data_IF_699140958262
#
_entry.id   IF_699140958262
#
_cell.length_a   1.000
_cell.length_b   1.000
_cell.length_c   1.000
_cell.angle_alpha   90.00
_cell.angle_beta   90.00
_cell.angle_gamma   90.00
#
_symmetry.space_group_name_H-M   'P 1'
#
loop_
_entity.id
_entity.type
_entity.pdbx_description
1 polymer ?
#
# COMPACT_ATOMS: atom_id res chain seq x y z
N UNK A 1 -40.31 3.08 56.93
CA UNK A 1 -39.93 2.00 55.54
C UNK A 1 -39.94 2.49 54.27
N UNK A 2 -39.15 3.10 53.76
CA UNK A 2 -38.84 3.87 52.55
C UNK A 2 -38.26 3.31 51.79
N UNK A 3 -38.45 2.29 50.64
CA UNK A 3 -37.43 1.63 49.85
C UNK A 3 -37.16 2.95 48.19
N UNK A 4 -35.99 3.02 48.43
CA UNK A 4 -34.88 3.98 47.62
C UNK A 4 -34.95 3.11 46.50
N UNK A 5 -35.32 3.69 45.05
CA UNK A 5 -35.02 2.75 43.79
C UNK A 5 -33.39 3.33 43.59
N UNK A 6 -32.50 2.29 43.17
CA UNK A 6 -31.44 2.67 42.43
C UNK A 6 -31.40 3.48 41.09
N UNK A 7 -31.32 4.48 40.86
CA UNK A 7 -30.81 5.37 39.63
C UNK A 7 -30.45 4.55 38.64
N UNK A 8 -31.32 4.17 37.61
CA UNK A 8 -30.90 3.45 35.86
C UNK A 8 -30.55 4.28 35.66
N UNK A 9 -28.89 4.42 35.55
CA UNK A 9 -27.59 4.90 34.37
C UNK A 9 -28.31 4.48 33.23
N UNK A 10 -28.84 5.73 32.21
CA UNK A 10 -28.80 5.44 30.78
C UNK A 10 -27.59 4.94 30.35
N UNK A 11 -27.81 4.23 29.25
CA UNK A 11 -26.23 3.80 28.77
C UNK A 11 -26.28 4.59 27.26
N UNK A 12 -25.15 5.15 27.63
CA UNK A 12 -24.59 6.24 26.82
C UNK A 12 -24.58 5.38 25.15
N UNK A 13 -24.70 5.16 24.37
CA UNK A 13 -24.83 5.39 23.26
C UNK A 13 -23.33 5.41 22.30
N UNK A 14 -22.93 3.88 22.35
CA UNK A 14 -21.35 3.85 22.26
C UNK A 14 -21.16 4.61 20.52
N UNK A 15 -22.04 5.27 19.35
CA UNK A 15 -22.00 5.51 18.07
C UNK A 15 -21.89 7.10 17.97
N UNK A 16 -21.26 7.73 18.73
CA UNK A 16 -21.25 9.03 18.78
C UNK A 16 -20.05 9.59 18.67
N UNK A 17 -18.72 9.01 19.15
CA UNK A 17 -17.06 9.63 19.19
C UNK A 17 -16.28 8.64 17.79
N UNK A 18 -17.07 8.19 16.66
CA UNK A 18 -16.55 7.34 15.99
C UNK A 18 -16.17 7.66 14.31
N UNK A 19 -16.80 9.20 14.29
CA UNK A 19 -17.11 9.55 13.20
C UNK A 19 -15.71 10.41 12.22
N UNK A 20 -14.58 11.26 13.29
CA UNK A 20 -13.66 11.62 12.75
C UNK A 20 -12.93 10.40 12.21
N UNK A 21 -12.64 9.13 13.04
CA UNK A 21 -11.47 8.29 13.15
C UNK A 21 -12.30 7.68 11.53
N UNK A 22 -13.60 7.55 11.01
CA UNK A 22 -14.13 6.70 10.03
C UNK A 22 -13.45 7.74 8.80
N UNK A 23 -13.74 9.04 8.82
CA UNK A 23 -13.33 9.90 7.78
C UNK A 23 -11.94 9.70 7.22
N UNK A 24 -10.88 9.90 8.88
CA UNK A 24 -9.55 9.53 8.21
C UNK A 24 -9.35 8.61 7.55
N UNK A 25 -9.45 7.44 8.59
CA UNK A 25 -9.70 5.95 7.65
C UNK A 25 -9.96 5.88 5.58
N UNK A 26 -10.73 6.72 5.63
CA UNK A 26 -11.45 6.17 4.47
C UNK A 26 -10.55 7.89 3.45
N UNK A 27 -10.04 8.55 3.88
CA UNK A 27 -9.38 9.77 2.95
C UNK A 27 -7.69 8.83 2.94
N UNK A 28 -7.15 8.37 3.61
CA UNK A 28 -6.02 7.22 3.83
C UNK A 28 -6.38 6.35 2.86
N UNK A 29 -7.49 5.55 2.84
CA UNK A 29 -7.89 4.36 1.65
C UNK A 29 -7.66 5.12 0.23
N UNK A 30 -8.37 6.07 -0.19
CA UNK A 30 -8.32 6.59 -0.92
C UNK A 30 -7.61 7.19 -1.50
N UNK A 31 -6.22 7.72 -0.50
CA UNK A 31 -4.89 8.37 -0.86
C UNK A 31 -4.17 7.24 -1.23
N UNK A 32 -3.94 5.88 -0.81
CA UNK A 32 -3.70 4.75 -1.07
C UNK A 32 -3.94 4.06 -2.26
N UNK A 33 -4.78 4.18 -2.65
CA UNK A 33 -5.49 3.54 -3.80
C UNK A 33 -5.10 4.49 -5.43
N UNK A 34 -4.67 6.02 -5.02
CA UNK A 34 -4.62 6.69 -5.68
C UNK A 34 -2.66 6.50 -5.86
N UNK A 35 -2.40 6.42 -5.00
CA UNK A 35 -0.80 6.42 -4.83
C UNK A 35 -0.17 4.95 -5.61
N UNK A 36 -0.89 3.81 -5.56
CA UNK A 36 -0.91 2.70 -6.49
C UNK A 36 -1.22 2.88 -7.63
N UNK A 37 -2.32 3.48 -8.23
CA UNK A 37 -2.34 3.88 -9.03
C UNK A 37 -1.45 4.61 -10.57
N UNK A 38 -1.11 5.58 -9.39
CA UNK A 38 0.27 6.87 -10.21
C UNK A 38 1.40 5.72 -9.83
N UNK A 39 1.74 4.96 -8.98
CA UNK A 39 2.86 4.34 -9.12
C UNK A 39 3.01 3.07 -10.72
N UNK A 40 1.85 2.44 -10.65
CA UNK A 40 1.61 1.53 -11.85
C UNK A 40 2.28 2.16 -12.83
N UNK A 41 1.16 3.44 -13.31
CA UNK A 41 1.53 4.39 -14.36
C UNK A 41 2.80 5.13 -14.78
N UNK A 42 3.48 4.78 -13.53
CA UNK A 42 5.03 5.66 -13.60
C UNK A 42 6.03 4.30 -13.95
N UNK A 43 5.58 3.08 -13.48
CA UNK A 43 6.08 1.95 -13.59
C UNK A 43 5.88 1.34 -15.46
N UNK A 44 5.17 1.62 -16.27
CA UNK A 44 5.30 1.73 -17.15
C UNK A 44 5.99 2.59 -18.43
N UNK A 45 6.05 3.59 -17.79
CA UNK A 45 6.74 4.64 -18.87
C UNK A 45 8.57 3.80 -18.85
N UNK A 46 8.61 4.14 -20.33
CA UNK A 46 10.08 4.20 -20.79
C UNK A 46 11.13 4.40 -19.37
N UNK A 47 10.98 5.76 -19.19
CA UNK A 47 12.12 5.97 -18.34
C UNK A 47 10.91 7.31 -17.59
N UNK A 48 11.72 6.99 -15.91
CA UNK A 48 11.03 7.77 -14.85
C UNK A 48 11.01 9.38 -15.01
N UNK A 49 10.43 10.42 -14.70
CA UNK A 49 10.54 11.42 -14.99
C UNK A 49 11.67 12.13 -13.83
N UNK A 50 12.26 13.07 -13.55
CA UNK A 50 12.84 13.34 -12.86
C UNK A 50 11.66 14.31 -11.63
N UNK A 51 10.78 14.74 -12.15
CA UNK A 51 9.43 15.44 -11.08
C UNK A 51 7.98 14.97 -11.77
N UNK A 52 7.29 15.12 -11.09
CA UNK A 52 5.92 14.95 -11.07
C UNK A 52 5.27 16.04 -12.21
N UNK A 53 4.79 15.89 -13.15
CA UNK A 53 4.45 16.75 -13.78
C UNK A 53 3.14 17.37 -13.62
N UNK A 54 2.44 18.83 -14.42
CA UNK A 54 1.03 18.98 -13.85
C UNK A 54 0.24 17.92 -14.24
N UNK A 55 0.14 17.22 -15.63
CA UNK A 55 -0.64 16.12 -16.04
C UNK A 55 -1.30 15.19 -15.18
N UNK A 56 0.10 14.42 -14.81
CA UNK A 56 0.00 13.71 -13.67
C UNK A 56 -1.15 14.11 -12.34
N UNK A 57 -0.55 15.03 -12.10
CA UNK A 57 -1.03 15.77 -10.26
C UNK A 57 -2.96 15.92 -11.10
N UNK A 58 -3.29 16.40 -12.11
CA UNK A 58 -4.46 16.62 -12.43
C UNK A 58 -5.16 15.17 -12.27
N UNK A 59 -4.69 13.80 -13.46
CA UNK A 59 -5.18 12.34 -13.46
C UNK A 59 -5.28 12.29 -12.10
N UNK A 60 -4.61 12.12 -11.07
CA UNK A 60 -4.47 11.74 -10.09
C UNK A 60 -6.02 12.41 -9.29
N UNK A 61 -5.67 13.59 -9.30
CA UNK A 61 -7.01 14.59 -8.71
C UNK A 61 -8.34 14.30 -9.46
N UNK A 62 -8.29 14.03 -10.28
CA UNK A 62 -9.63 13.55 -11.33
C UNK A 62 -10.07 11.51 -10.60
N UNK A 63 -8.79 10.75 -10.04
CA UNK A 63 -9.20 9.68 -9.74
C UNK A 63 -9.58 9.97 -8.34
N UNK A 64 -9.48 11.14 -7.50
CA UNK A 64 -9.69 11.30 -6.13
C UNK A 64 -11.16 11.56 -6.00
N UNK A 65 -11.65 12.27 -7.41
CA UNK A 65 -13.19 13.04 -7.12
C UNK A 65 -13.89 11.80 -7.63
N UNK A 66 -13.36 10.66 -8.21
CA UNK A 66 -14.19 9.95 -9.04
C UNK A 66 -14.54 9.00 -7.53
N UNK A 67 -13.54 9.11 -6.64
CA UNK A 67 -13.82 8.36 -5.29
C UNK A 67 -15.04 9.11 -4.39
N UNK A 68 -15.27 10.48 -4.98
CA UNK A 68 -16.33 11.31 -4.39
C UNK A 68 -15.67 12.14 -3.20
N UNK A 69 -14.19 12.43 -3.36
CA UNK A 69 -13.66 13.20 -2.55
C UNK A 69 -14.17 15.17 -3.37
N UNK A 70 -14.30 15.58 -2.47
CA UNK A 70 -14.11 17.21 -3.08
C UNK A 70 -14.18 17.81 -1.53
N UNK A 71 -13.91 20.05 -2.22
CA UNK A 71 -13.70 20.21 -1.31
C UNK A 71 -11.92 20.14 -0.55
N UNK A 72 -11.93 20.41 0.66
CA UNK A 72 -10.66 20.15 1.55
C UNK A 72 -10.14 18.80 1.45
N UNK A 73 -10.61 17.84 1.59
CA UNK A 73 -10.66 16.46 1.62
C UNK A 73 -10.23 16.13 0.31
N UNK A 74 -10.38 16.67 -1.00
CA UNK A 74 -10.43 16.18 -1.93
C UNK A 74 -8.24 17.11 -2.43
N UNK A 75 -8.51 17.94 -1.82
CA UNK A 75 -7.11 19.11 -1.70
C UNK A 75 -6.15 18.45 -0.77
N UNK A 76 -6.55 17.83 0.85
CA UNK A 76 -5.89 17.22 1.23
C UNK A 76 -5.02 15.87 0.82
N UNK A 77 -6.16 14.99 0.07
CA UNK A 77 -5.69 13.91 -0.46
C UNK A 77 -4.86 14.37 -1.88
N UNK A 78 -4.67 15.18 -2.59
CA UNK A 78 -4.28 15.59 -3.49
C UNK A 78 -2.66 15.41 -3.23
N UNK A 79 -3.12 16.36 -2.07
CA UNK A 79 -1.83 16.57 -1.62
C UNK A 79 -0.38 15.44 -0.73
N UNK A 80 -1.36 14.62 -0.49
CA UNK A 80 -0.83 13.40 0.47
C UNK A 80 -0.52 12.11 -1.06
N UNK A 81 -1.50 12.24 -2.19
CA UNK A 81 -0.41 11.79 -3.07
C UNK A 81 0.36 12.18 -4.17
N UNK A 82 0.68 13.51 -4.40
CA UNK A 82 1.79 14.16 -4.94
C UNK A 82 2.98 13.94 -4.09
N UNK A 83 3.08 14.16 -2.79
CA UNK A 83 4.01 14.08 -2.01
C UNK A 83 4.63 12.56 -1.99
N UNK A 84 3.99 11.73 -1.45
CA UNK A 84 4.20 10.06 -1.85
C UNK A 84 4.80 9.59 -3.10
N UNK A 85 4.30 10.26 -3.79
CA UNK A 85 5.22 9.87 -5.39
C UNK A 85 6.62 10.64 -5.66
N UNK A 86 6.65 11.75 -5.37
CA UNK A 86 8.04 13.04 -5.28
C UNK A 86 8.46 11.79 -4.50
N UNK A 87 8.43 11.50 -3.49
CA UNK A 87 9.31 11.17 -2.33
C UNK A 87 10.18 9.75 -3.22
N UNK A 88 8.98 8.52 -3.85
CA UNK A 88 9.37 7.60 -4.22
C UNK A 88 10.63 7.85 -5.54
N UNK A 89 10.06 9.28 -6.54
CA UNK A 89 11.09 9.39 -7.61
C UNK A 89 12.06 9.86 -7.17
N UNK A 90 12.35 10.06 -5.73
CA UNK A 90 13.29 11.54 -5.51
C UNK A 90 14.54 9.72 -5.17
N UNK A 91 14.25 9.21 -4.25
CA UNK A 91 14.23 7.83 -3.62
C UNK A 91 14.74 6.97 -4.13
N UNK A 92 16.53 6.19 -4.70
CA UNK A 92 16.74 5.74 -5.14
C UNK A 92 16.18 4.26 -5.27
N UNK A 93 15.87 3.51 -3.97
CA UNK A 93 15.17 2.18 -3.97
C UNK A 93 13.53 2.56 -4.62
N UNK A 94 13.18 3.54 -4.59
CA UNK A 94 11.81 4.08 -5.09
C UNK A 94 12.21 3.72 -6.82
N UNK A 95 13.16 4.23 -7.59
CA UNK A 95 12.92 4.42 -8.89
C UNK A 95 13.58 2.97 -8.93
N UNK A 96 14.86 2.28 -8.82
CA UNK A 96 14.77 1.32 -8.81
C UNK A 96 13.66 0.32 -9.04
N UNK A 97 12.94 -0.24 -7.98
CA UNK A 97 11.52 -1.13 -8.05
C UNK A 97 10.18 -0.23 -9.47
N UNK A 98 10.51 1.25 -9.63
CA UNK A 98 9.42 1.59 -10.69
C UNK A 98 10.03 1.39 -12.05
N UNK A 99 11.57 0.71 -12.29
CA UNK A 99 12.13 1.25 -13.77
C UNK A 99 12.09 -0.06 -14.59
N UNK A 100 11.22 0.55 -15.30
CA UNK A 100 11.04 -0.46 -16.26
C UNK A 100 12.21 -1.22 -17.22
N UNK A 101 13.07 -1.13 -16.74
CA UNK A 101 14.21 -2.01 -17.30
C UNK A 101 14.40 -3.20 -16.52
N UNK A 102 13.79 -3.41 -15.60
CA UNK A 102 14.13 -4.86 -15.33
C UNK A 102 12.88 -5.87 -16.41
N UNK A 103 13.51 -7.08 -16.29
CA UNK A 103 13.04 -8.15 -17.31
C UNK A 103 11.71 -8.61 -16.48
N UNK A 104 10.80 -9.19 -17.10
CA UNK A 104 9.44 -9.48 -16.50
C UNK A 104 8.59 -9.03 -15.66
N UNK A 105 9.16 -7.65 -16.17
CA UNK A 105 8.37 -6.46 -14.59
C UNK A 105 6.74 -6.29 -15.07
N UNK A 106 6.11 -6.57 -13.99
CA UNK A 106 4.76 -6.37 -13.82
C UNK A 106 4.13 -5.46 -12.72
N UNK A 107 3.15 -4.55 -13.05
CA UNK A 107 2.24 -4.04 -11.88
C UNK A 107 0.92 -4.36 -11.89
N UNK A 108 0.43 -4.13 -11.11
CA UNK A 108 -0.82 -4.80 -10.32
C UNK A 108 -1.30 -6.64 -11.26
N UNK A 109 -0.39 -6.93 -10.79
CA UNK A 109 -0.13 -8.50 -11.64
C UNK A 109 -0.83 -9.51 -10.94
N UNK A 110 -2.32 -9.76 -12.00
CA UNK A 110 -3.42 -10.40 -11.30
C UNK A 110 -2.98 -12.22 -12.10
N UNK A 111 -3.23 -12.96 -10.67
CA UNK A 111 -2.87 -14.29 -10.23
C UNK A 111 -3.94 -14.84 -9.92
N UNK A 112 -4.49 -16.16 -10.18
CA UNK A 112 -5.57 -17.49 -9.68
C UNK A 112 -4.85 -18.07 -9.26
N UNK A 113 -4.15 -18.84 -8.31
CA UNK A 113 -4.02 -19.73 -7.53
C UNK A 113 -4.80 -21.00 -6.92
N UNK A 114 -4.88 -22.71 -7.02
CA UNK A 114 -5.44 -23.46 -5.80
C UNK A 114 -4.51 -23.38 -4.81
N UNK A 115 -4.69 -23.33 -3.52
CA UNK A 115 -4.69 -23.60 -2.25
C UNK A 115 -4.33 -25.59 -2.40
N UNK A 116 -3.35 -25.22 -1.63
CA UNK A 116 -3.40 -26.94 -1.33
C UNK A 116 -5.03 -28.05 -1.20
N UNK A 117 -5.38 -27.61 -0.22
CA UNK A 117 -7.17 -27.66 -0.24
C UNK A 117 -8.08 -27.75 -1.42
N UNK A 118 -7.18 -27.25 -2.33
CA UNK A 118 -8.34 -26.65 -4.07
C UNK A 118 -9.09 -25.63 -4.74
N UNK A 119 -9.12 -25.18 -3.34
CA UNK A 119 -9.70 -23.35 -3.22
C UNK A 119 -8.95 -22.43 -4.05
N UNK A 120 -9.79 -21.93 -4.84
CA UNK A 120 -9.14 -20.83 -5.73
C UNK A 120 -8.89 -19.91 -5.28
N UNK A 121 -7.78 -18.94 -5.15
CA UNK A 121 -7.59 -17.19 -4.73
C UNK A 121 -7.34 -16.76 -6.12
N UNK A 122 -7.51 -15.43 -5.80
CA UNK A 122 -7.48 -14.55 -6.97
C UNK A 122 -6.17 -13.33 -5.82
N UNK A 123 -5.37 -13.00 -6.53
CA UNK A 123 -4.50 -12.02 -5.95
C UNK A 123 -4.21 -11.37 -6.96
N UNK A 124 -3.58 -9.85 -6.31
CA UNK A 124 -2.75 -9.04 -7.02
C UNK A 124 -1.69 -8.77 -6.40
N UNK A 125 -0.18 -8.73 -7.46
CA UNK A 125 1.13 -8.10 -6.88
C UNK A 125 1.15 -6.93 -7.32
N UNK A 126 1.12 -6.15 -6.66
CA UNK A 126 1.57 -4.74 -7.08
C UNK A 126 2.75 -3.91 -7.99
N UNK A 127 3.59 -4.59 -7.24
CA UNK A 127 4.65 -4.74 -8.34
C UNK A 127 5.81 -5.90 -8.30
N UNK A 128 5.74 -6.40 -9.23
CA UNK A 128 6.99 -7.72 -9.47
C UNK A 128 7.81 -7.48 -10.54
N UNK A 129 9.20 -8.07 -10.62
CA UNK A 129 10.43 -8.23 -11.57
C UNK A 129 11.21 -9.20 -11.34
N UNK A 130 12.53 -9.51 -12.45
CA UNK A 130 13.91 -10.03 -12.34
C UNK A 130 14.70 -9.12 -12.27
N UNK A 131 15.57 -9.28 -10.83
CA UNK A 131 16.47 -8.18 -10.71
C UNK A 131 17.87 -9.21 -11.46
N UNK A 132 18.33 -7.97 -12.57
CA UNK A 132 19.40 -9.17 -13.34
C UNK A 132 20.84 -8.69 -12.12
N UNK A 133 21.19 -8.08 -11.52
CA UNK A 133 22.50 -8.12 -10.71
C UNK A 133 22.26 -9.36 -9.87
N UNK A 134 21.25 -9.28 -9.00
CA UNK A 134 21.33 -10.72 -8.43
C UNK A 134 20.49 -11.67 -8.73
N UNK A 135 19.91 -12.23 -9.75
CA UNK A 135 19.01 -13.12 -10.57
C UNK A 135 17.92 -13.32 -9.50
N UNK A 136 17.39 -12.36 -8.52
CA UNK A 136 16.26 -12.70 -7.75
C UNK A 136 15.00 -12.39 -8.39
N UNK A 137 14.04 -12.76 -7.72
CA UNK A 137 12.71 -12.03 -8.35
C UNK A 137 11.84 -11.43 -7.02
N UNK A 138 11.94 -9.66 -7.45
CA UNK A 138 11.47 -9.02 -6.16
C UNK A 138 9.66 -9.42 -6.33
N UNK A 139 9.25 -9.51 -5.27
CA UNK A 139 7.81 -9.00 -5.18
C UNK A 139 7.80 -7.59 -3.85
N UNK A 140 7.22 -6.91 -4.64
CA UNK A 140 6.91 -5.66 -3.64
C UNK A 140 5.76 -4.92 -3.12
N UNK A 141 4.87 -4.77 -2.12
CA UNK A 141 3.78 -4.48 -1.94
C UNK A 141 3.93 -2.67 -1.55
N UNK A 142 3.01 -2.07 -2.02
CA UNK A 142 2.86 -1.09 -1.33
C UNK A 142 2.37 -0.25 -0.57
N UNK A 143 2.64 0.38 0.31
CA UNK A 143 2.27 0.88 1.75
C UNK A 143 2.32 2.52 1.45
N UNK A 144 1.51 3.25 2.22
CA UNK A 144 1.24 4.90 2.31
C UNK A 144 1.41 4.63 3.92
N UNK A 145 0.88 3.42 4.89
CA UNK A 145 1.07 3.57 6.31
C UNK A 145 2.30 4.23 6.56
N UNK A 146 2.31 5.12 7.97
CA UNK A 146 3.43 5.66 8.62
C UNK A 146 3.05 5.29 10.66
N UNK A 147 4.23 5.39 11.09
CA UNK A 147 4.35 5.39 12.72
C UNK A 147 2.98 6.10 13.24
N UNK A 148 2.49 5.42 14.04
CA UNK A 148 1.58 6.01 15.21
C UNK A 148 2.09 7.29 15.88
N UNK A 149 1.63 8.00 16.66
CA UNK A 149 2.20 9.13 17.38
C UNK A 149 2.81 7.83 18.56
N UNK A 150 4.18 8.33 18.56
CA UNK A 150 4.93 7.70 19.65
C UNK A 150 5.39 6.39 19.61
N UNK A 151 4.94 5.70 18.18
CA UNK A 151 5.81 4.41 17.87
C UNK A 151 7.07 4.61 16.85
N UNK A 152 8.19 3.93 17.86
CA UNK A 152 9.38 3.65 17.19
C UNK A 152 9.33 2.83 15.58
N UNK A 153 10.25 3.37 14.70
CA UNK A 153 10.19 2.63 13.62
C UNK A 153 10.33 0.97 13.88
N UNK A 154 11.20 0.80 14.84
CA UNK A 154 11.34 -0.92 14.74
C UNK A 154 9.77 -1.53 15.01
N UNK A 155 9.12 -0.41 15.85
CA UNK A 155 7.98 -1.45 15.95
C UNK A 155 6.57 -0.94 15.28
N UNK A 156 7.10 -0.45 14.60
CA UNK A 156 6.18 -0.09 13.21
C UNK A 156 6.63 -1.23 11.95
N UNK A 157 7.53 -0.82 11.77
CA UNK A 157 7.89 -2.35 11.13
C UNK A 157 7.92 -3.76 11.75
N UNK A 158 7.70 -4.08 12.56
CA UNK A 158 7.55 -5.18 13.39
C UNK A 158 6.04 -5.66 12.85
N UNK A 159 5.01 -4.43 13.41
CA UNK A 159 3.43 -4.64 13.01
C UNK A 159 3.43 -4.83 12.03
N UNK A 160 3.72 -4.01 10.97
CA UNK A 160 3.70 -4.08 9.68
C UNK A 160 4.28 -5.36 8.84
N UNK A 161 5.27 -5.95 9.09
CA UNK A 161 5.87 -7.38 9.00
C UNK A 161 4.63 -8.20 9.52
N UNK A 162 4.23 -8.73 10.04
CA UNK A 162 3.41 -9.54 11.14
C UNK A 162 2.09 -9.41 10.36
N UNK A 163 1.69 -8.22 9.68
CA UNK A 163 0.17 -7.77 9.01
C UNK A 163 0.31 -8.61 7.98
N UNK A 164 0.91 -8.35 7.38
CA UNK A 164 1.64 -8.61 5.86
C UNK A 164 2.04 -9.64 5.36
N UNK A 165 3.03 -10.31 6.51
CA UNK A 165 3.48 -11.80 6.21
C UNK A 165 2.76 -13.07 5.68
N UNK A 166 1.59 -13.24 5.94
CA UNK A 166 0.62 -13.76 5.62
C UNK A 166 -0.05 -13.85 4.00
N UNK A 167 0.03 -12.34 3.34
CA UNK A 167 -0.33 -12.39 1.69
C UNK A 167 1.15 -12.12 0.63
N UNK A 168 2.26 -11.54 1.88
CA UNK A 168 3.45 -12.24 0.41
C UNK A 168 3.95 -13.55 0.50
N UNK A 169 3.41 -14.39 1.75
CA UNK A 169 4.44 -15.29 1.97
C UNK A 169 3.09 -16.61 0.60
N UNK A 170 2.16 -15.96 0.42
CA UNK A 170 0.46 -16.31 -0.82
C UNK A 170 1.74 -15.82 -2.14
N UNK A 171 1.60 -14.70 -2.12
CA UNK A 171 2.23 -14.35 -3.28
C UNK A 171 3.64 -15.40 -3.55
N UNK A 172 4.55 -15.43 -2.69
CA UNK A 172 5.70 -15.92 -2.94
C UNK A 172 5.51 -17.45 -3.47
N UNK A 173 4.75 -18.27 -3.12
CA UNK A 173 3.92 -19.40 -2.97
C UNK A 173 3.58 -19.28 -4.35
N UNK A 174 3.15 -18.38 -4.98
CA UNK A 174 2.06 -18.38 -6.46
C UNK A 174 3.34 -18.28 -7.22
N UNK A 175 3.86 -17.36 -7.06
CA UNK A 175 5.42 -16.86 -7.87
C UNK A 175 6.28 -18.27 -7.97
N UNK A 176 6.54 -18.79 -7.31
CA UNK A 176 7.14 -20.03 -6.87
C UNK A 176 7.11 -21.35 -8.13
N UNK A 177 5.61 -21.44 -8.39
CA UNK A 177 5.43 -22.02 -9.23
C UNK A 177 5.85 -21.45 -11.11
N UNK A 178 6.06 -20.52 -10.96
CA UNK A 178 6.20 -19.68 -12.48
C UNK A 178 7.93 -19.84 -12.95
N UNK A 179 8.52 -20.06 -11.90
CA UNK A 179 10.20 -20.42 -12.25
C UNK A 179 10.94 -20.75 -11.00
N UNK A 180 12.09 -20.85 -11.17
CA UNK A 180 12.91 -21.46 -10.32
C UNK A 180 13.81 -20.14 -9.33
N UNK A 181 13.48 -18.94 -9.83
CA UNK A 181 14.31 -17.96 -9.77
C UNK A 181 14.22 -17.74 -7.83
N UNK A 182 15.19 -17.30 -6.66
CA UNK A 182 14.50 -17.01 -5.42
C UNK A 182 13.78 -15.69 -5.71
N UNK A 183 12.72 -15.94 -4.68
CA UNK A 183 12.25 -14.75 -4.45
C UNK A 183 12.07 -14.14 -2.97
N UNK A 184 12.01 -12.54 -3.59
CA UNK A 184 12.12 -11.94 -2.41
C UNK A 184 11.39 -11.15 -1.95
N UNK A 185 10.52 -10.86 -1.14
CA UNK A 185 9.32 -10.31 -0.89
C UNK A 185 9.72 -8.84 0.37
N UNK A 186 9.59 -7.88 -0.14
CA UNK A 186 9.40 -6.26 0.60
C UNK A 186 8.12 -5.89 0.60
N UNK A 187 8.00 -4.71 1.84
CA UNK A 187 7.01 -3.44 1.60
C UNK A 187 7.54 -2.31 0.81
N UNK A 188 7.76 -1.52 0.24
CA UNK A 188 7.83 -0.27 0.43
C UNK A 188 6.66 0.79 0.41
N UNK A 189 7.38 1.25 1.84
CA UNK A 189 6.69 2.82 2.44
C UNK A 189 6.84 3.91 1.73
N UNK A 190 5.69 4.20 0.29
CA UNK A 190 5.82 5.42 -0.03
C UNK A 190 5.46 6.65 0.75
N UNK A 191 5.11 7.22 1.65
CA UNK A 191 5.44 7.74 2.75
C UNK A 191 6.58 8.16 3.22
N UNK A 192 7.58 7.06 3.83
CA UNK A 192 8.62 7.48 4.27
C UNK A 192 10.26 6.91 3.15
N UNK A 193 10.41 7.08 2.27
CA UNK A 193 10.38 6.24 1.19
C UNK A 193 11.84 5.17 1.95
N UNK A 194 11.15 3.87 2.40
CA UNK A 194 11.82 2.48 2.97
C UNK A 194 11.67 1.87 2.04
N UNK A 195 12.08 0.79 1.90
CA UNK A 195 11.94 -0.34 1.60
C UNK A 195 12.78 -1.43 2.70
N UNK A 196 11.40 -2.32 3.08
CA UNK A 196 11.68 -3.04 4.06
C UNK A 196 11.32 -4.66 3.70
N UNK A 197 12.74 -5.21 3.31
CA UNK A 197 12.06 -6.68 3.16
C UNK A 197 12.25 -7.91 4.16
N UNK A 198 10.97 -8.46 4.00
CA UNK A 198 10.24 -9.82 4.84
C UNK A 198 11.40 -10.88 4.81
N UNK A 199 12.02 -11.62 5.68
CA UNK A 199 12.10 -12.85 5.57
C UNK A 199 11.10 -13.52 6.26
N UNK A 200 10.80 -14.50 5.49
CA UNK A 200 9.45 -15.48 5.03
C UNK A 200 10.24 -16.88 5.35
N UNK A 201 9.55 -17.01 6.56
CA UNK A 201 9.85 -18.73 6.68
C UNK A 201 8.94 -19.67 6.08
#
# INVERSE_FOLDING_TARGET
PADGEPDQAVPQNPGENNIPQRVSNRLERYVGTVVHLALEELSLRDSLPEHVEDDDLRRWEMALRRLGLGGQDLAQAGAAVAQSVRDALHDPQGRWILSARHPEAHSEYALTCADPDGKIRDMVIDRTFLDLESGERWIIDYKTARPGDGESMAEFLQRESHAYSGQLLGYRQAMAVLGPQPIRCALYFTALPLLHELKLE
#
